data_IF_550090971579
#
_entry.id   IF_550090971579
#
_cell.length_a   1.000
_cell.length_b   1.000
_cell.length_c   1.000
_cell.angle_alpha   90.00
_cell.angle_beta   90.00
_cell.angle_gamma   90.00
#
_symmetry.space_group_name_H-M   'P 1'
#
loop_
_entity.id
_entity.type
_entity.pdbx_description
1 polymer ?
#
# COMPACT_ATOMS: atom_id res chain seq x y z
N UNK A 1 -13.13 -8.19 -1.22
CA UNK A 1 -13.30 -7.11 -0.64
C UNK A 1 -12.89 -5.80 -1.38
N UNK A 2 -11.33 -6.18 -1.82
CA UNK A 2 -10.79 -5.19 -2.42
C UNK A 2 -11.13 -4.77 -3.44
N UNK A 3 -11.97 -5.23 -4.12
CA UNK A 3 -12.69 -5.03 -5.97
C UNK A 3 -14.42 -4.18 -5.23
N UNK A 4 -14.66 -3.67 -4.38
CA UNK A 4 -15.55 -3.47 -4.21
C UNK A 4 -16.05 -2.01 -3.51
N UNK A 5 -15.11 -0.85 -3.88
CA UNK A 5 -15.65 0.48 -3.88
C UNK A 5 -16.12 0.69 -5.47
N UNK A 6 -17.75 0.74 -5.22
CA UNK A 6 -19.06 1.37 -6.48
C UNK A 6 -17.86 2.59 -6.29
N UNK A 7 -17.69 3.18 -8.11
CA UNK A 7 -17.17 4.75 -7.86
C UNK A 7 -18.88 5.50 -8.59
N UNK A 8 -19.64 5.12 -8.20
CA UNK A 8 -21.00 5.71 -8.53
C UNK A 8 -22.23 5.99 -8.25
N UNK A 9 -21.64 7.28 -7.20
CA UNK A 9 -22.58 7.99 -6.79
C UNK A 9 -22.22 10.13 -6.38
N UNK A 10 -22.39 10.60 -7.27
CA UNK A 10 -22.65 11.85 -7.52
C UNK A 10 -22.19 12.33 -8.79
N UNK A 11 -22.59 13.19 -9.32
CA UNK A 11 -22.39 14.11 -10.99
C UNK A 11 -22.71 15.51 -10.14
N UNK A 12 -21.68 16.31 -9.87
CA UNK A 12 -22.16 17.75 -10.24
C UNK A 12 -21.06 18.72 -10.46
N UNK A 13 -20.77 19.53 -10.99
CA UNK A 13 -19.81 20.07 -12.35
C UNK A 13 -18.78 20.43 -11.38
N UNK A 14 -17.68 20.30 -11.12
CA UNK A 14 -16.58 20.99 -11.46
C UNK A 14 -15.34 20.55 -11.31
N UNK A 15 -14.42 21.05 -12.25
CA UNK A 15 -12.93 20.22 -12.51
C UNK A 15 -12.43 19.10 -12.84
N UNK A 16 -11.97 19.03 -14.25
CA UNK A 16 -11.41 18.29 -14.36
C UNK A 16 -10.29 17.01 -13.44
N UNK A 17 -10.48 16.53 -13.08
CA UNK A 17 -10.15 15.06 -12.31
C UNK A 17 -10.78 13.76 -12.33
N UNK A 18 -10.65 12.76 -13.31
CA UNK A 18 -10.69 11.59 -13.57
C UNK A 18 -10.33 10.95 -11.33
N UNK A 19 -11.05 11.05 -10.59
CA UNK A 19 -11.30 10.38 -9.17
C UNK A 19 -11.71 8.50 -9.64
N UNK A 20 -10.67 8.22 -10.81
CA UNK A 20 -10.65 6.73 -10.73
C UNK A 20 -10.36 6.38 -8.88
N UNK A 21 -11.00 5.88 -8.49
CA UNK A 21 -10.26 5.20 -6.98
C UNK A 21 -8.96 4.64 -7.53
N UNK A 22 -7.78 5.76 -7.09
CA UNK A 22 -6.23 5.29 -7.00
C UNK A 22 -6.46 4.28 -5.61
N UNK A 23 -7.13 3.16 -5.63
CA UNK A 23 -7.03 2.07 -4.08
C UNK A 23 -6.03 1.00 -5.33
N UNK A 24 -6.07 1.26 -6.77
CA UNK A 24 -5.83 0.24 -7.96
C UNK A 24 -4.96 1.07 -8.75
N UNK A 25 -3.65 2.27 -7.87
CA UNK A 25 -2.68 2.66 -8.68
C UNK A 25 -1.49 1.51 -8.60
N UNK A 26 -1.85 0.60 -9.49
CA UNK A 26 -1.24 -0.13 -10.68
C UNK A 26 0.01 0.82 -11.90
N UNK A 27 -0.38 1.76 -11.46
CA UNK A 27 0.68 2.82 -11.83
C UNK A 27 1.87 2.20 -12.06
N UNK A 28 2.50 1.28 -13.35
CA UNK A 28 3.77 0.91 -13.39
C UNK A 28 5.05 1.83 -12.38
N UNK A 29 5.13 1.42 -11.02
CA UNK A 29 6.34 2.01 -10.85
C UNK A 29 7.43 2.04 -11.42
N UNK A 30 8.08 3.52 -11.53
CA UNK A 30 9.84 3.35 -12.35
C UNK A 30 10.34 2.82 -11.61
N UNK A 31 10.50 1.38 -12.09
CA UNK A 31 11.81 0.82 -11.81
C UNK A 31 12.76 1.54 -11.21
N UNK A 32 13.28 1.56 -9.69
CA UNK A 32 14.60 2.02 -9.59
C UNK A 32 16.06 1.71 -9.92
N UNK A 33 16.67 2.55 -10.90
CA UNK A 33 17.44 2.08 -11.26
C UNK A 33 18.87 1.26 -9.79
N UNK A 34 18.93 0.43 -9.91
CA UNK A 34 20.10 -0.47 -9.13
C UNK A 34 21.44 0.35 -9.47
N UNK A 35 22.62 0.23 -8.33
CA UNK A 35 23.61 0.17 -8.56
C UNK A 35 24.18 -1.09 -9.12
N UNK A 36 24.92 -0.72 -10.42
CA UNK A 36 25.86 -1.74 -10.87
C UNK A 36 27.50 -1.67 -10.84
N UNK A 37 27.98 -0.32 -10.81
CA UNK A 37 29.21 -0.67 -11.03
C UNK A 37 29.78 0.64 -10.44
N UNK A 38 30.90 0.86 -10.49
CA UNK A 38 31.71 2.60 -9.61
C UNK A 38 31.66 3.33 -10.91
N UNK A 39 31.09 4.47 -10.65
CA UNK A 39 31.40 5.43 -11.57
C UNK A 39 32.04 5.51 -12.14
N UNK A 40 32.94 5.48 -13.09
CA UNK A 40 34.13 5.68 -13.79
C UNK A 40 34.03 7.20 -14.36
N UNK A 41 32.72 7.89 -14.70
CA UNK A 41 32.77 9.26 -15.20
C UNK A 41 33.06 10.37 -14.29
N UNK A 42 33.00 10.10 -13.13
CA UNK A 42 33.51 10.95 -11.91
C UNK A 42 34.87 10.30 -11.46
N UNK A 43 35.59 9.54 -11.60
CA UNK A 43 36.40 8.98 -10.54
C UNK A 43 37.60 9.98 -10.46
N UNK A 44 38.17 9.80 -9.07
CA UNK A 44 39.17 10.64 -8.53
C UNK A 44 40.41 10.42 -10.02
N UNK A 45 41.42 11.70 -9.55
CA UNK A 45 42.44 11.10 -10.16
C UNK A 45 43.84 10.26 -10.15
N UNK A 46 43.73 9.63 -8.66
CA UNK A 46 44.40 9.13 -7.57
C UNK A 46 43.82 7.35 -8.11
N UNK A 47 42.57 7.35 -8.59
CA UNK A 47 42.11 6.26 -8.04
C UNK A 47 42.09 5.34 -10.04
N UNK A 48 42.62 4.42 -10.53
CA UNK A 48 42.38 3.05 -11.84
C UNK A 48 41.18 2.35 -11.21
N UNK A 49 40.43 2.11 -11.70
CA UNK A 49 39.08 1.35 -11.95
C UNK A 49 39.79 0.60 -12.63
N UNK A 50 39.74 -1.08 -12.77
CA UNK A 50 39.89 -2.07 -13.76
C UNK A 50 38.77 -2.34 -14.72
N UNK A 51 38.52 -2.86 -15.91
CA UNK A 51 37.73 -2.97 -16.79
C UNK A 51 36.50 -3.72 -16.22
N UNK A 52 36.61 -4.91 -15.20
CA UNK A 52 35.38 -5.14 -14.79
C UNK A 52 34.47 -3.72 -13.78
N UNK A 53 34.74 -2.84 -13.89
CA UNK A 53 33.93 -1.53 -13.27
C UNK A 53 33.63 -1.95 -11.50
N UNK A 54 34.34 -2.55 -11.15
CA UNK A 54 34.12 -3.37 -9.52
C UNK A 54 34.95 -3.49 -8.99
N UNK A 55 36.76 -3.27 -9.31
CA UNK A 55 37.75 -3.22 -8.81
C UNK A 55 38.48 -2.08 -9.06
N UNK A 56 38.46 -0.96 -7.92
CA UNK A 56 39.18 -0.13 -7.45
C UNK A 56 40.45 0.11 -6.78
N UNK A 57 42.22 0.84 -8.07
CA UNK A 57 43.44 0.62 -7.03
C UNK A 57 43.75 2.11 -6.74
N UNK A 58 44.20 2.43 -6.00
CA UNK A 58 44.53 3.65 -5.61
C UNK A 58 46.62 3.76 -6.21
N UNK A 59 46.60 4.76 -6.98
CA UNK A 59 47.87 5.11 -7.66
C UNK A 59 48.38 6.58 -7.12
N UNK A 60 47.99 7.33 -5.97
CA UNK A 60 48.55 8.69 -5.85
C UNK A 60 49.83 7.85 -4.70
N UNK A 61 50.48 9.19 -4.01
CA UNK A 61 51.59 9.27 -3.41
C UNK A 61 50.83 8.78 -1.99
N UNK A 62 49.63 9.25 -1.48
CA UNK A 62 49.01 9.74 -0.21
C UNK A 62 49.69 10.70 0.65
N UNK A 63 50.04 11.76 0.72
CA UNK A 63 51.17 12.39 1.13
C UNK A 63 50.50 13.10 1.97
N UNK A 64 49.24 14.00 1.66
CA UNK A 64 48.31 14.55 2.38
C UNK A 64 47.43 14.59 2.56
N UNK A 65 46.01 14.62 3.27
CA UNK A 65 44.96 14.34 3.53
C UNK A 65 43.85 14.18 2.62
N UNK A 66 43.87 15.02 1.46
CA UNK A 66 43.52 15.13 0.60
C UNK A 66 43.55 14.87 -0.60
N UNK A 67 44.90 13.66 -0.57
CA UNK A 67 45.16 12.95 -1.46
C UNK A 67 44.30 11.45 -2.07
N UNK A 68 42.78 11.72 -1.57
CA UNK A 68 42.14 10.66 -1.02
C UNK A 68 41.05 10.73 -3.12
N UNK A 69 41.29 9.13 -2.43
CA UNK A 69 40.46 8.72 -4.26
C UNK A 69 38.82 8.22 -3.33
N UNK A 70 37.88 8.73 -3.92
CA UNK A 70 36.88 8.38 -3.25
C UNK A 70 35.97 7.82 -4.36
N UNK A 71 35.14 7.06 -4.57
CA UNK A 71 34.11 6.78 -5.96
C UNK A 71 32.96 6.22 -5.50
N UNK A 72 31.78 6.57 -6.27
CA UNK A 72 30.45 6.30 -5.98
C UNK A 72 30.00 5.24 -7.33
N UNK A 73 29.19 4.54 -6.80
CA UNK A 73 28.61 3.73 -7.68
C UNK A 73 27.60 4.66 -8.91
N UNK A 74 27.74 3.88 -9.85
CA UNK A 74 26.48 4.74 -11.21
C UNK A 74 25.37 5.30 -10.92
N UNK A 75 24.80 4.81 -9.78
CA UNK A 75 23.00 5.01 -9.17
C UNK A 75 23.17 5.01 -8.11
N UNK A 76 22.33 5.84 -7.62
CA UNK A 76 21.56 6.23 -6.07
C UNK A 76 21.31 4.45 -5.72
N UNK A 77 21.51 4.40 -4.42
CA UNK A 77 20.91 3.23 -3.47
C UNK A 77 19.27 3.26 -3.50
N UNK A 78 18.76 2.29 -3.95
CA UNK A 78 17.15 2.15 -4.21
C UNK A 78 16.76 2.30 -2.76
N UNK A 79 15.52 3.73 -2.81
CA UNK A 79 14.74 3.36 -0.94
C UNK A 79 13.42 2.94 -1.52
N UNK A 80 12.88 2.60 -2.78
CA UNK A 80 11.44 1.67 -2.31
C UNK A 80 11.43 0.22 -1.66
N UNK A 81 12.47 -0.12 -1.26
CA UNK A 81 12.58 -1.18 -0.64
C UNK A 81 12.59 -1.56 1.43
N UNK A 82 12.77 -2.59 2.06
CA UNK A 82 12.68 -2.20 3.35
C UNK A 82 14.65 -2.05 3.45
N UNK A 83 15.37 -2.70 2.75
CA UNK A 83 17.08 -2.60 2.94
C UNK A 83 17.22 -2.46 1.52
N UNK A 84 19.11 -1.75 1.49
CA UNK A 84 19.41 -1.72 -0.05
C UNK A 84 21.13 -2.62 0.74
N UNK A 85 21.57 -3.11 0.34
CA UNK A 85 23.23 -3.57 0.43
C UNK A 85 24.34 -3.43 -0.11
N UNK A 86 25.24 -3.72 0.05
CA UNK A 86 25.97 -4.07 -1.01
C UNK A 86 27.59 -4.56 -0.14
N UNK A 87 28.62 -5.14 -0.42
CA UNK A 87 29.96 -5.59 -0.30
C UNK A 87 31.12 -4.77 -0.58
N UNK A 88 32.57 -4.65 0.04
CA UNK A 88 33.65 -4.65 -0.71
C UNK A 88 34.47 -5.72 0.01
N UNK A 89 35.61 -6.35 -0.89
CA UNK A 89 36.21 -6.96 -0.55
C UNK A 89 37.73 -6.36 0.07
N UNK A 90 38.71 -6.42 0.42
CA UNK A 90 40.06 -5.55 0.39
C UNK A 90 41.37 -6.99 -0.30
N UNK A 91 41.46 -6.71 -0.94
CA UNK A 91 42.41 -7.17 -2.21
C UNK A 91 43.47 -6.74 -1.49
N UNK A 92 44.46 -5.33 -1.36
CA UNK A 92 45.62 -5.37 -1.23
C UNK A 92 45.14 -4.25 -0.09
N UNK A 93 45.96 -4.03 1.08
CA UNK A 93 45.29 -3.08 1.92
C UNK A 93 46.60 -1.85 1.74
N UNK A 94 47.83 -1.72 0.95
CA UNK A 94 48.97 -1.34 0.41
C UNK A 94 49.54 -0.55 1.76
N UNK A 95 49.79 0.27 1.85
CA UNK A 95 50.44 0.74 2.77
C UNK A 95 50.50 0.84 4.34
N UNK A 96 48.63 1.72 4.23
CA UNK A 96 48.24 2.24 5.54
C UNK A 96 46.98 1.27 6.14
N UNK A 97 46.30 1.20 4.75
CA UNK A 97 44.60 0.52 5.07
C UNK A 97 44.13 1.03 5.17
N UNK A 98 43.87 2.22 4.70
CA UNK A 98 43.01 3.74 4.91
C UNK A 98 42.02 3.51 4.10
N UNK A 99 41.17 2.36 3.59
CA UNK A 99 40.22 2.07 2.90
C UNK A 99 39.44 1.97 3.67
N UNK A 100 37.77 2.65 2.74
CA UNK A 100 37.01 2.90 3.57
C UNK A 100 35.30 2.35 2.65
N UNK A 101 34.65 2.15 3.10
CA UNK A 101 33.36 1.59 2.93
C UNK A 101 31.92 2.82 3.45
N UNK A 102 30.94 3.14 1.94
CA UNK A 102 29.94 3.90 3.50
C UNK A 102 29.14 4.44 2.19
N UNK A 103 28.31 5.52 2.34
CA UNK A 103 27.06 6.36 1.06
C UNK A 103 27.43 7.68 1.54
N UNK A 104 26.94 8.03 0.47
CA UNK A 104 27.47 9.94 0.31
C UNK A 104 26.28 9.96 -0.81
N UNK A 105 26.15 11.71 -0.67
CA UNK A 105 25.25 12.44 -1.12
C UNK A 105 25.68 12.09 -2.63
N UNK A 106 24.56 12.88 -3.25
CA UNK A 106 25.09 13.66 -4.81
C UNK A 106 26.29 14.43 -5.40
N UNK A 107 26.59 15.16 -4.41
CA UNK A 107 27.41 16.25 -4.31
C UNK A 107 28.56 15.88 -3.48
N UNK A 108 28.67 14.78 -3.19
CA UNK A 108 30.23 14.51 -2.49
C UNK A 108 31.33 14.56 -2.96
N UNK A 109 32.58 15.16 -3.02
CA UNK A 109 33.76 15.47 -3.38
C UNK A 109 34.45 14.16 -3.37
N UNK A 110 35.20 13.59 -4.69
CA UNK A 110 36.27 12.52 -4.75
C UNK A 110 37.35 12.70 -3.74
N UNK A 111 37.46 13.75 -3.31
CA UNK A 111 38.72 14.08 -2.84
C UNK A 111 38.83 14.25 -1.11
N UNK A 112 37.69 13.72 -0.79
CA UNK A 112 37.03 13.65 0.41
C UNK A 112 37.02 11.57 1.11
N UNK A 113 37.31 11.46 2.14
CA UNK A 113 36.99 10.03 2.46
C UNK A 113 35.24 10.09 3.23
N UNK A 114 34.41 9.15 2.76
CA UNK A 114 32.98 9.07 2.86
C UNK A 114 33.08 9.22 4.68
N UNK A 115 31.91 9.47 4.86
CA UNK A 115 32.12 10.21 6.65
C UNK A 115 32.67 11.55 7.28
N UNK A 116 33.58 12.10 6.05
CA UNK A 116 33.62 13.65 6.37
C UNK A 116 33.45 14.69 5.62
N UNK A 117 32.65 14.40 5.03
CA UNK A 117 31.54 15.59 4.45
C UNK A 117 30.15 15.67 5.35
N UNK A 118 29.18 16.74 5.26
CA UNK A 118 27.53 16.23 5.63
C UNK A 118 26.87 15.74 4.86
N UNK A 119 26.04 14.99 4.95
CA UNK A 119 25.56 13.10 4.55
C UNK A 119 26.18 12.71 4.05
N UNK A 120 27.09 12.03 4.68
CA UNK A 120 28.13 11.39 3.99
C UNK A 120 28.62 10.45 5.24
N UNK A 121 28.56 9.14 5.11
CA UNK A 121 28.92 8.01 6.44
C UNK A 121 30.09 7.05 5.70
N UNK A 122 30.84 6.27 6.71
CA UNK A 122 31.93 6.13 6.24
C UNK A 122 32.66 5.11 7.71
N UNK A 123 32.66 3.45 7.30
CA UNK A 123 33.49 3.18 8.07
C UNK A 123 34.69 2.75 7.70
N UNK A 124 35.82 3.04 8.56
CA UNK A 124 37.41 3.47 8.32
C UNK A 124 37.91 2.14 8.52
N UNK A 125 39.22 1.43 7.92
CA UNK A 125 39.62 0.04 7.96
C UNK A 125 40.80 0.17 8.68
N UNK A 126 41.56 1.69 8.86
CA UNK A 126 42.55 1.87 9.44
C UNK A 126 42.41 1.58 10.68
N UNK A 127 41.71 2.44 11.54
CA UNK A 127 40.71 2.92 12.79
C UNK A 127 40.19 2.26 13.15
N UNK A 128 39.29 1.55 12.55
CA UNK A 128 37.91 1.20 12.68
C UNK A 128 36.37 1.81 13.73
N UNK A 129 36.95 3.31 12.81
CA UNK A 129 35.96 4.10 13.65
C UNK A 129 34.99 4.68 12.44
N UNK A 130 33.40 4.88 12.66
CA UNK A 130 32.31 5.42 11.86
C UNK A 130 32.27 6.89 11.80
N UNK A 131 32.24 7.54 10.69
CA UNK A 131 32.34 8.82 10.07
C UNK A 131 31.09 9.39 9.94
N UNK A 132 30.60 10.22 10.41
CA UNK A 132 29.11 10.62 9.67
C UNK A 132 28.24 11.80 9.59
N UNK A 133 29.70 12.68 9.19
CA UNK A 133 30.01 14.27 8.86
C UNK A 133 31.27 14.71 9.49
N UNK A 134 31.47 15.95 9.67
CA UNK A 134 32.45 16.90 9.52
C UNK A 134 32.87 16.66 11.35
N UNK A 135 32.03 16.18 11.75
CA UNK A 135 32.22 15.79 13.57
C UNK A 135 33.37 14.94 14.07
N UNK A 136 33.35 14.43 15.01
CA UNK A 136 34.45 13.72 15.98
C UNK A 136 34.17 12.40 15.42
N UNK A 137 34.87 11.30 14.85
CA UNK A 137 35.08 9.78 14.47
C UNK A 137 34.67 9.12 16.12
N UNK A 138 33.54 8.31 15.68
CA UNK A 138 32.76 7.25 16.77
C UNK A 138 33.56 5.93 16.48
N UNK A 139 34.04 5.74 18.28
CA UNK A 139 34.26 4.64 17.83
C UNK A 139 33.03 3.59 17.95
N UNK A 140 33.48 2.28 16.89
CA UNK A 140 32.59 1.99 16.18
C UNK A 140 32.60 0.21 15.94
N UNK A 141 33.97 -0.16 15.94
CA UNK A 141 33.69 -1.48 15.19
C UNK A 141 35.61 -1.76 15.13
N UNK A 142 36.09 -3.02 14.93
CA UNK A 142 37.69 -3.41 14.89
C UNK A 142 37.45 -2.57 13.49
N UNK A 143 38.95 -2.14 13.09
CA UNK A 143 39.47 -2.02 11.40
C UNK A 143 39.05 -2.89 10.62
N UNK A 144 40.00 -3.03 9.78
CA UNK A 144 39.51 -4.63 8.43
C UNK A 144 41.13 -3.66 7.46
N UNK A 145 41.41 -5.03 7.06
CA UNK A 145 42.34 -5.48 6.23
C UNK A 145 42.11 -6.78 4.95
N UNK A 146 43.42 -6.86 4.90
CA UNK A 146 43.55 -8.13 3.19
C UNK A 146 42.38 -9.05 3.45
N UNK A 147 41.80 -9.44 2.85
CA UNK A 147 40.88 -10.72 2.99
C UNK A 147 39.96 -10.51 3.91
N UNK A 148 39.73 -9.52 4.48
CA UNK A 148 38.32 -9.32 4.64
C UNK A 148 37.00 -8.64 3.73
N UNK A 149 35.86 -9.03 4.23
CA UNK A 149 34.78 -8.46 3.21
C UNK A 149 33.87 -7.62 4.32
N UNK A 150 33.73 -6.41 3.83
CA UNK A 150 33.00 -5.49 4.81
C UNK A 150 31.77 -4.69 4.08
N UNK A 151 30.69 -4.96 4.53
CA UNK A 151 29.39 -4.30 4.05
C UNK A 151 28.77 -3.00 4.41
N UNK A 152 27.65 -2.38 3.69
CA UNK A 152 27.19 -1.07 4.13
C UNK A 152 25.65 -1.31 3.45
N UNK A 153 25.04 -1.05 4.46
CA UNK A 153 23.27 -1.46 4.13
C UNK A 153 22.32 0.25 4.94
N UNK A 154 21.56 0.14 4.30
CA UNK A 154 20.49 1.20 4.40
C UNK A 154 19.17 0.13 4.56
N UNK A 155 19.07 0.17 6.39
CA UNK A 155 17.28 0.07 6.52
C UNK A 155 16.67 1.03 6.38
N UNK A 156 15.68 1.47 5.29
CA UNK A 156 14.40 2.14 5.41
C UNK A 156 13.61 2.06 6.23
N UNK A 157 13.12 0.48 7.01
CA UNK A 157 12.01 0.83 8.09
C UNK A 157 12.56 1.36 8.91
N UNK A 158 13.64 0.85 9.42
CA UNK A 158 14.32 1.72 10.77
C UNK A 158 14.91 2.99 11.12
N UNK A 159 14.86 3.51 9.48
CA UNK A 159 15.91 4.51 9.36
C UNK A 159 17.29 4.48 9.23
N UNK A 160 18.27 3.32 9.31
CA UNK A 160 19.18 3.26 9.90
C UNK A 160 20.29 3.12 8.88
N UNK A 161 21.55 3.28 9.02
CA UNK A 161 22.38 2.40 8.76
C UNK A 161 23.51 1.43 9.55
N UNK A 162 24.03 0.66 8.64
CA UNK A 162 24.82 -0.26 9.42
C UNK A 162 25.53 -0.60 8.44
N UNK A 163 26.43 -1.77 9.03
CA UNK A 163 27.92 -1.60 8.58
C UNK A 163 27.69 -3.22 8.94
N UNK A 164 28.45 -4.54 8.25
CA UNK A 164 28.99 -5.53 7.88
C UNK A 164 30.32 -6.18 8.33
N UNK A 165 31.30 -7.19 8.90
CA UNK A 165 32.25 -7.53 8.79
C UNK A 165 32.31 -8.64 8.41
N UNK A 166 32.90 -9.37 7.63
CA UNK A 166 32.68 -10.98 7.03
C UNK A 166 31.55 -11.42 7.54
N UNK A 167 30.44 -11.00 7.15
CA UNK A 167 29.15 -11.72 7.18
C UNK A 167 28.24 -11.33 8.52
N UNK A 168 28.84 -11.00 8.89
CA UNK A 168 28.34 -10.43 10.82
C UNK A 168 27.81 -8.84 10.74
N UNK A 169 26.87 -8.88 11.35
CA UNK A 169 26.19 -7.16 11.15
C UNK A 169 26.51 -6.68 12.58
N UNK A 170 27.48 -5.44 12.56
CA UNK A 170 28.17 -4.40 13.54
C UNK A 170 26.73 -3.71 14.11
N UNK A 171 27.38 -3.08 14.74
CA UNK A 171 26.16 -2.05 15.51
C UNK A 171 25.39 -1.29 14.51
N UNK A 172 24.04 -1.36 14.39
CA UNK A 172 23.29 0.04 13.47
C UNK A 172 23.48 1.57 14.13
N UNK A 173 24.05 2.81 13.23
CA UNK A 173 23.77 3.97 12.88
C UNK A 173 22.50 4.51 13.04
N UNK A 174 21.68 4.94 14.09
CA UNK A 174 20.72 5.61 13.81
C UNK A 174 20.88 6.92 13.61
N UNK A 175 19.99 7.28 12.13
CA UNK A 175 20.46 8.58 12.01
C UNK A 175 18.76 9.01 10.80
N UNK A 176 18.14 9.90 10.77
CA UNK A 176 17.73 10.39 9.65
C UNK A 176 18.46 10.22 8.03
N UNK A 177 17.99 9.41 7.56
CA UNK A 177 18.64 9.14 6.25
C UNK A 177 18.48 9.94 5.09
N UNK A 178 19.39 10.91 4.57
CA UNK A 178 18.74 11.74 3.85
C UNK A 178 18.91 11.34 2.39
N UNK A 179 17.79 10.93 1.20
CA UNK A 179 18.40 10.57 0.09
C UNK A 179 18.22 11.62 -1.02
N UNK A 180 19.28 11.24 -2.28
CA UNK A 180 19.75 10.16 -2.98
C UNK A 180 20.90 10.36 -1.69
N UNK A 181 21.58 8.59 -1.55
CA UNK A 181 22.56 8.16 -1.21
C UNK A 181 23.51 7.47 -2.46
N UNK A 182 24.38 7.54 -2.87
CA UNK A 182 25.36 6.41 -3.51
C UNK A 182 26.30 5.62 -2.70
N UNK A 183 26.15 4.37 -2.39
CA UNK A 183 27.57 3.45 -2.43
C UNK A 183 28.50 4.30 -2.67
N UNK A 184 28.98 4.12 -1.87
CA UNK A 184 30.58 4.64 -2.13
C UNK A 184 31.82 4.04 -1.37
N UNK A 185 33.07 3.84 -2.17
CA UNK A 185 34.07 3.39 -1.30
C UNK A 185 35.46 4.67 -1.49
N UNK A 186 36.58 4.77 -0.60
CA UNK A 186 37.30 5.50 -0.53
C UNK A 186 38.62 4.79 -0.53
N UNK A 187 40.17 5.58 -1.04
CA UNK A 187 41.14 4.90 -0.77
C UNK A 187 42.01 6.23 -0.47
N UNK A 188 43.60 5.80 0.27
CA UNK A 188 44.05 6.98 0.70
C UNK A 188 45.53 6.46 0.52
N UNK A 189 45.93 5.49 0.50
CA UNK A 189 47.92 4.94 0.31
C UNK A 189 48.09 3.97 -0.91
N UNK A 190 49.01 4.12 -1.06
CA UNK A 190 49.83 3.60 -2.18
C UNK A 190 49.46 1.79 -2.00
N UNK A 191 49.14 1.45 -3.12
CA UNK A 191 48.71 0.07 -3.97
C UNK A 191 47.97 -0.34 -2.91
N UNK A 192 46.55 0.39 -2.29
CA UNK A 192 45.04 0.22 -2.30
C UNK A 192 44.58 -0.17 -2.86
N UNK A 193 43.72 -1.72 -2.91
CA UNK A 193 43.31 -2.58 -3.99
C UNK A 193 41.81 -2.91 -3.27
N UNK A 194 40.81 -2.50 -3.77
CA UNK A 194 39.34 -3.01 -3.35
C UNK A 194 38.62 -3.56 -4.48
N UNK A 195 37.49 -4.96 -4.08
CA UNK A 195 36.64 -5.40 -4.93
C UNK A 195 35.29 -4.78 -4.30
N UNK A 196 34.25 -4.51 -5.63
CA UNK A 196 32.94 -4.47 -4.67
C UNK A 196 32.22 -5.21 -5.52
N UNK A 197 30.98 -5.52 -4.55
CA UNK A 197 30.05 -6.68 -4.89
C UNK A 197 28.92 -5.82 -4.98
N UNK A 198 27.83 -5.13 -6.00
CA UNK A 198 26.66 -4.83 -5.73
C UNK A 198 25.60 -5.56 -5.89
N UNK A 199 25.64 -6.90 -5.96
CA UNK A 199 24.65 -7.82 -5.43
C UNK A 199 25.08 -8.65 -6.85
N UNK A 200 25.80 -8.83 -8.08
CA UNK A 200 25.97 -9.81 -9.19
C UNK A 200 26.10 -10.81 -8.16
N UNK A 201 27.05 -11.41 -6.94
CA UNK A 201 27.44 -12.26 -6.81
C UNK A 201 26.42 -12.17 -5.48
N UNK A 202 26.41 -13.48 -4.75
CA UNK A 202 25.35 -13.97 -3.02
C UNK A 202 26.58 -13.08 -2.48
N UNK A 203 26.40 -12.32 -1.40
CA UNK A 203 26.78 -11.27 -0.50
C UNK A 203 27.57 -12.69 0.99
N UNK A 204 28.14 -12.43 1.28
CA UNK A 204 28.75 -12.87 2.52
C UNK A 204 27.60 -12.36 3.76
N UNK A 205 26.84 -11.70 3.77
CA UNK A 205 26.18 -10.95 4.89
C UNK A 205 24.86 -11.86 4.08
N UNK A 206 23.72 -12.38 5.14
CA UNK A 206 22.87 -12.56 4.70
C UNK A 206 21.52 -11.65 5.10
N UNK A 207 21.34 -10.90 3.87
CA UNK A 207 20.52 -9.83 3.78
C UNK A 207 18.76 -10.02 3.79
N UNK A 208 18.53 -11.07 3.40
CA UNK A 208 17.32 -12.33 3.56
C UNK A 208 17.17 -12.22 4.74
N UNK A 209 17.95 -13.19 5.69
CA UNK A 209 17.35 -13.13 6.61
C UNK A 209 17.10 -12.21 8.02
N UNK A 210 18.26 -10.67 7.56
CA UNK A 210 17.81 -9.64 8.16
C UNK A 210 15.84 -8.85 8.20
N UNK A 211 15.79 -9.24 6.81
CA UNK A 211 14.41 -8.37 6.31
C UNK A 211 13.67 -9.63 7.25
N UNK A 212 13.48 -10.76 6.49
CA UNK A 212 12.67 -11.69 7.69
C UNK A 212 12.77 -11.40 9.59
N UNK A 213 13.94 -11.59 9.78
CA UNK A 213 14.13 -10.80 11.04
C UNK A 213 13.16 -9.88 11.89
N UNK A 214 13.39 -8.70 10.80
CA UNK A 214 12.66 -7.21 10.95
C UNK A 214 11.03 -7.43 10.68
N UNK A 215 11.14 -8.34 9.62
CA UNK A 215 9.42 -8.14 9.64
C UNK A 215 8.51 -9.25 10.91
N UNK A 216 9.44 -10.08 11.35
CA UNK A 216 8.59 -10.85 12.40
C UNK A 216 9.07 -9.83 13.78
N UNK A 217 9.86 -9.06 13.94
CA UNK A 217 10.12 -8.41 15.09
C UNK A 217 9.13 -7.22 14.94
N UNK A 218 8.54 -6.90 13.93
CA UNK A 218 7.65 -5.75 13.61
C UNK A 218 6.08 -6.40 14.20
N UNK A 219 5.97 -7.46 13.37
CA UNK A 219 4.75 -8.57 13.41
C UNK A 219 4.33 -8.49 15.02
N UNK A 220 5.34 -9.35 15.51
CA UNK A 220 5.53 -9.74 17.14
C UNK A 220 4.90 -8.21 18.08
N UNK A 221 5.70 -7.10 17.67
CA UNK A 221 5.12 -5.85 18.24
C UNK A 221 3.62 -5.67 18.20
N UNK A 222 3.25 -5.34 16.64
CA UNK A 222 1.80 -5.40 16.59
C UNK A 222 0.98 -6.40 17.29
N UNK A 223 1.58 -7.30 17.17
CA UNK A 223 0.31 -8.47 17.53
C UNK A 223 0.28 -8.99 19.00
N UNK A 224 1.68 -7.90 20.30
CA UNK A 224 1.37 -7.67 21.48
C UNK A 224 0.53 -6.15 21.47
N UNK A 225 0.41 -5.81 21.34
CA UNK A 225 -0.20 -4.65 21.09
C UNK A 225 -1.81 -5.09 21.60
N UNK A 226 -2.19 -4.47 22.98
CA UNK A 226 -3.85 -5.09 23.52
C UNK A 226 -4.90 -4.86 22.14
N UNK A 227 -5.16 -5.23 22.23
CA UNK A 227 -6.77 -5.36 21.68
C UNK A 227 -8.23 -5.55 22.50
N UNK A 228 -9.25 -4.63 22.63
CA UNK A 228 -10.58 -4.83 23.24
C UNK A 228 -10.85 -6.20 22.63
N UNK A 229 -11.19 -7.40 23.50
CA UNK A 229 -11.64 -8.80 22.85
C UNK A 229 -13.13 -8.74 22.49
N UNK A 230 -13.58 -7.73 22.25
CA UNK A 230 -15.20 -7.40 21.70
C UNK A 230 -14.44 -6.65 20.05
N UNK A 231 -13.22 -6.52 19.89
CA UNK A 231 -13.42 -4.92 19.07
C UNK A 231 -13.44 -5.69 17.65
N UNK A 232 -13.37 -7.32 17.32
CA UNK A 232 -13.17 -7.99 16.03
C UNK A 232 -14.97 -8.27 15.76
N UNK A 233 -15.60 -8.68 17.09
CA UNK A 233 -16.96 -8.75 16.96
C UNK A 233 -17.65 -7.28 16.74
N UNK A 234 -17.64 -6.44 17.03
CA UNK A 234 -18.06 -5.31 16.78
C UNK A 234 -17.83 -4.54 15.79
N UNK A 235 -16.33 -4.56 14.97
CA UNK A 235 -16.48 -4.34 13.73
C UNK A 235 -17.14 -5.37 12.98
N UNK A 236 -17.36 -6.62 12.98
CA UNK A 236 -17.80 -7.01 11.76
C UNK A 236 -19.42 -7.09 11.82
N UNK A 237 -19.86 -7.30 13.40
CA UNK A 237 -21.45 -6.61 13.68
C UNK A 237 -21.58 -5.21 12.77
N UNK A 238 -21.20 -4.23 13.13
CA UNK A 238 -20.93 -2.93 12.01
C UNK A 238 -21.49 -2.73 10.70
N UNK A 239 -20.72 -3.66 10.18
CA UNK A 239 -20.76 -4.23 8.68
C UNK A 239 -21.70 -4.57 8.76
N UNK A 240 -22.13 -5.79 9.28
CA UNK A 240 -23.45 -6.74 9.09
C UNK A 240 -24.48 -5.72 8.81
N UNK A 241 -24.73 -4.67 10.09
CA UNK A 241 -25.68 -3.90 9.82
C UNK A 241 -25.87 -2.87 8.81
N UNK A 242 -24.81 -2.53 8.77
CA UNK A 242 -24.40 -1.14 7.65
C UNK A 242 -24.89 -1.70 6.19
N UNK A 243 -24.68 -3.23 5.59
CA UNK A 243 -24.71 -3.70 4.45
C UNK A 243 -26.34 -4.47 4.40
N UNK A 244 -26.97 -4.28 5.58
CA UNK A 244 -28.06 -4.73 5.79
C UNK A 244 -28.32 -6.10 5.80
N UNK A 245 -26.80 -7.35 5.78
CA UNK A 245 -26.89 -8.45 5.89
C UNK A 245 -27.49 -9.22 7.32
N UNK A 246 -29.26 -8.69 7.76
CA UNK A 246 -29.50 -8.98 9.20
C UNK A 246 -29.78 -10.63 9.03
N UNK A 247 -30.32 -11.77 8.49
CA UNK A 247 -30.28 -12.77 9.04
C UNK A 247 -28.78 -13.51 9.56
N UNK A 248 -27.67 -12.93 8.69
CA UNK A 248 -26.24 -12.90 8.70
C UNK A 248 -25.69 -12.36 10.69
N UNK A 249 -26.40 -11.51 10.31
CA UNK A 249 -26.36 -10.56 11.64
C UNK A 249 -26.77 -11.27 13.00
N UNK A 250 -27.98 -12.26 12.65
CA UNK A 250 -28.60 -12.72 14.09
C UNK A 250 -27.66 -13.95 14.16
N UNK A 251 -27.37 -14.87 12.52
CA UNK A 251 -26.86 -15.75 13.25
C UNK A 251 -25.43 -15.85 13.87
N UNK A 252 -24.92 -14.43 13.36
CA UNK A 252 -23.47 -14.12 14.52
C UNK A 252 -23.37 -13.72 15.91
N UNK A 253 -24.10 -12.79 16.12
CA UNK A 253 -24.83 -12.30 16.83
C UNK A 253 -24.92 -14.06 17.98
N UNK A 254 -25.97 -14.65 17.34
CA UNK A 254 -26.91 -15.89 18.46
C UNK A 254 -25.29 -16.60 18.27
N UNK A 255 -24.58 -17.08 17.46
CA UNK A 255 -23.01 -17.77 17.92
C UNK A 255 -22.29 -17.75 18.75
N UNK A 256 -21.90 -15.81 18.93
CA UNK A 256 -21.20 -15.09 19.70
C UNK A 256 -21.60 -15.49 21.38
N UNK A 257 -23.02 -15.13 21.49
CA UNK A 257 -23.67 -15.44 22.61
C UNK A 257 -23.81 -16.68 23.25
N UNK A 258 -23.61 -17.81 22.39
CA UNK A 258 -23.56 -19.45 22.50
C UNK A 258 -22.50 -19.47 22.83
N UNK A 259 -21.19 -18.86 22.90
CA UNK A 259 -19.67 -18.88 23.20
C UNK A 259 -19.91 -18.57 24.26
N UNK A 260 -20.28 -17.50 24.79
CA UNK A 260 -20.41 -16.74 26.03
C UNK A 260 -21.24 -17.70 27.11
N UNK A 261 -20.86 -18.76 27.48
CA UNK A 261 -21.30 -20.09 28.58
C UNK A 261 -22.02 -19.34 30.13
N UNK A 262 -22.19 -18.13 30.09
CA UNK A 262 -22.67 -17.46 31.30
C UNK A 262 -23.73 -16.49 31.20
N UNK A 263 -25.02 -16.66 31.57
CA UNK A 263 -26.43 -16.47 30.85
C UNK A 263 -26.04 -14.68 31.38
N UNK A 264 -25.56 -13.72 31.55
CA UNK A 264 -25.60 -12.64 31.50
C UNK A 264 -25.37 -11.70 30.12
N UNK A 265 -26.51 -11.27 30.66
CA UNK A 265 -27.24 -10.52 29.60
C UNK A 265 -26.44 -8.98 29.51
N UNK A 266 -25.08 -9.11 29.68
CA UNK A 266 -24.34 -7.83 30.23
C UNK A 266 -23.52 -7.17 28.72
N UNK A 267 -23.15 -7.61 27.74
CA UNK A 267 -22.03 -7.29 27.04
C UNK A 267 -22.23 -6.40 25.69
N UNK A 268 -23.97 -6.22 25.52
CA UNK A 268 -24.41 -5.31 24.11
C UNK A 268 -24.24 -3.74 24.55
N UNK A 269 -24.75 -3.77 25.70
CA UNK A 269 -24.26 -2.28 26.11
C UNK A 269 -22.81 -1.77 26.11
N UNK A 270 -22.00 -2.03 26.24
CA UNK A 270 -20.38 -2.03 26.47
C UNK A 270 -19.89 -1.68 24.73
N UNK A 271 -20.76 -2.30 23.67
CA UNK A 271 -20.30 -2.27 22.32
C UNK A 271 -20.52 -0.94 21.74
N UNK A 272 -22.14 -0.49 22.15
CA UNK A 272 -22.38 1.11 22.34
C UNK A 272 -21.69 1.95 22.62
N UNK A 273 -20.92 1.84 23.58
CA UNK A 273 -20.31 3.10 24.42
C UNK A 273 -18.83 2.89 23.38
N UNK A 274 -18.17 2.03 22.86
CA UNK A 274 -17.54 1.76 22.16
C UNK A 274 -16.97 2.70 20.74
N UNK A 275 -18.34 2.56 20.42
CA UNK A 275 -18.30 3.24 18.69
C UNK A 275 -19.41 4.58 19.10
N UNK A 276 -19.29 5.42 20.28
CA UNK A 276 -20.32 6.28 20.60
C UNK A 276 -19.59 7.49 21.23
N UNK A 277 -17.56 7.32 21.24
CA UNK A 277 -17.11 8.19 22.01
C UNK A 277 -17.35 10.06 21.11
N UNK A 278 -17.94 10.02 20.20
CA UNK A 278 -17.66 11.45 19.25
C UNK A 278 -19.14 11.67 18.40
N UNK A 279 -20.68 10.69 18.71
CA UNK A 279 -21.77 11.27 18.46
C UNK A 279 -22.87 11.22 19.71
N UNK A 280 -23.35 12.00 20.39
CA UNK A 280 -24.55 11.66 21.04
C UNK A 280 -25.88 11.15 20.18
N UNK A 281 -25.96 9.70 19.73
CA UNK A 281 -27.04 9.24 18.93
C UNK A 281 -27.42 7.92 19.82
N UNK A 282 -28.97 8.27 20.04
CA UNK A 282 -29.46 7.21 20.82
C UNK A 282 -29.16 5.63 20.01
N UNK A 283 -29.68 4.71 20.86
CA UNK A 283 -29.11 2.79 20.09
C UNK A 283 -29.93 2.26 19.19
N UNK A 284 -31.13 3.50 18.41
CA UNK A 284 -31.69 2.93 17.49
C UNK A 284 -30.77 3.28 15.83
N UNK A 285 -30.16 4.53 16.15
CA UNK A 285 -29.51 4.89 14.51
C UNK A 285 -28.73 3.77 13.92
N UNK A 286 -28.10 3.00 14.39
CA UNK A 286 -27.69 2.00 13.86
C UNK A 286 -28.62 1.19 12.92
N UNK A 287 -29.78 0.54 13.19
CA UNK A 287 -30.40 -0.42 12.67
C UNK A 287 -30.93 0.27 11.98
N UNK A 288 -31.56 1.48 10.90
CA UNK A 288 -32.25 2.26 10.19
C UNK A 288 -32.78 1.41 8.81
N UNK A 289 -34.00 0.78 9.20
CA UNK A 289 -34.60 0.30 7.87
C UNK A 289 -34.34 -1.11 7.78
N UNK A 290 -33.63 -1.67 8.99
CA UNK A 290 -32.22 -2.95 8.53
C UNK A 290 -33.96 -3.77 7.49
N UNK A 291 -34.96 -4.32 8.16
CA UNK A 291 -35.77 -5.07 7.59
C UNK A 291 -36.23 -4.99 6.18
N UNK A 292 -36.65 -3.88 5.73
CA UNK A 292 -36.42 -3.18 4.37
C UNK A 292 -35.35 -3.00 3.42
N UNK A 293 -34.29 -2.95 3.71
CA UNK A 293 -32.91 -3.14 3.16
C UNK A 293 -32.55 -4.60 3.14
N UNK A 294 -32.93 -5.59 4.47
CA UNK A 294 -33.04 -6.95 3.67
C UNK A 294 -33.61 -7.53 2.67
N UNK A 295 -34.82 -7.33 2.82
CA UNK A 295 -35.64 -7.15 1.76
C UNK A 295 -35.16 -7.02 0.37
N UNK A 296 -35.29 -5.91 0.28
CA UNK A 296 -33.98 -4.83 -1.29
C UNK A 296 -33.77 -6.25 -1.36
N UNK A 297 -32.29 -6.25 -0.87
CA UNK A 297 -30.90 -7.13 -0.66
C UNK A 297 -31.25 -8.46 -1.89
N UNK A 298 -32.49 -8.81 -1.06
CA UNK A 298 -32.16 -10.32 -1.01
C UNK A 298 -33.78 -10.35 -2.92
N UNK A 299 -34.31 -9.56 -2.94
CA UNK A 299 -35.20 -9.08 -4.09
C UNK A 299 -34.16 -9.07 -5.12
N UNK A 300 -32.78 -7.92 -4.78
CA UNK A 300 -32.04 -7.67 -6.03
C UNK A 300 -31.07 -9.04 -6.41
N UNK A 301 -30.91 -9.93 -5.11
CA UNK A 301 -30.18 -11.13 -5.04
C UNK A 301 -30.80 -12.47 -6.21
N UNK A 302 -32.19 -12.36 -5.53
CA UNK A 302 -32.51 -13.47 -7.16
C UNK A 302 -32.80 -12.67 -8.08
N UNK A 303 -33.09 -11.54 -8.48
CA UNK A 303 -33.27 -10.80 -10.06
C UNK A 303 -34.65 -10.52 -9.43
N UNK A 304 -35.23 -10.18 -8.96
CA UNK A 304 -36.57 -9.71 -8.91
C UNK A 304 -36.62 -8.42 -8.75
N UNK A 305 -35.75 -7.51 -9.89
CA UNK A 305 -35.62 -6.16 -10.01
C UNK A 305 -37.03 -5.35 -9.76
N UNK A 306 -37.89 -5.97 -10.39
CA UNK A 306 -39.82 -4.56 -10.82
C UNK A 306 -39.91 -4.96 -9.12
N UNK A 307 -39.96 -5.53 -8.65
CA UNK A 307 -40.43 -6.04 -6.74
C UNK A 307 -39.30 -4.66 -6.38
N UNK A 308 -38.68 -4.33 -6.42
CA UNK A 308 -37.29 -3.50 -5.98
C UNK A 308 -37.88 -2.28 -6.19
N UNK A 309 -37.99 -1.93 -7.45
CA UNK A 309 -38.31 -0.68 -7.58
C UNK A 309 -39.76 -0.16 -7.28
N UNK A 310 -40.62 -0.82 -7.57
CA UNK A 310 -41.75 -1.02 -7.17
C UNK A 310 -42.08 -0.08 -5.17
N UNK A 311 -40.98 -0.89 -4.75
CA UNK A 311 -40.89 -1.32 -3.21
C UNK A 311 -40.21 0.09 -2.56
N UNK A 312 -39.50 0.33 -3.55
CA UNK A 312 -38.06 1.84 -3.29
C UNK A 312 -39.23 2.88 -3.50
N UNK A 313 -39.51 3.09 -4.86
CA UNK A 313 -40.69 4.44 -4.88
C UNK A 313 -42.13 4.69 -4.28
N UNK A 314 -42.28 3.31 -3.20
CA UNK A 314 -43.55 3.35 -2.51
C UNK A 314 -42.64 3.74 -0.93
N UNK A 315 -42.03 2.88 -0.49
CA UNK A 315 -41.08 3.50 0.75
C UNK A 315 -39.97 4.62 1.14
N UNK A 316 -40.18 4.95 -0.15
CA UNK A 316 -38.41 6.01 -0.57
C UNK A 316 -38.97 6.91 -1.31
N UNK A 317 -39.75 7.91 -1.73
CA UNK A 317 -40.29 8.54 -3.03
C UNK A 317 -39.12 9.43 -3.55
N UNK A 318 -38.37 10.27 -2.72
CA UNK A 318 -37.21 10.35 -2.72
C UNK A 318 -35.93 10.15 -4.00
N UNK A 319 -36.27 8.95 -4.28
CA UNK A 319 -35.90 7.94 -5.24
C UNK A 319 -36.19 8.35 -7.07
N UNK A 320 -37.08 9.20 -6.80
CA UNK A 320 -37.66 9.82 -8.10
C UNK A 320 -37.25 11.27 -8.32
N UNK A 321 -36.15 11.62 -7.39
CA UNK A 321 -35.55 12.95 -7.58
C UNK A 321 -34.48 12.69 -8.59
N UNK A 322 -34.15 13.97 -9.35
CA UNK A 322 -32.89 13.82 -10.00
C UNK A 322 -31.70 13.35 -9.53
N UNK A 323 -31.75 13.76 -7.87
CA UNK A 323 -30.10 13.46 -7.65
C UNK A 323 -30.36 12.24 -7.53
N UNK A 324 -30.91 11.11 -7.09
CA UNK A 324 -30.76 9.53 -6.82
C UNK A 324 -31.14 9.34 -8.33
N UNK A 325 -31.41 9.62 -9.24
CA UNK A 325 -31.06 9.24 -10.77
C UNK A 325 -30.39 7.79 -11.29
N UNK A 326 -29.37 7.95 -10.92
CA UNK A 326 -28.29 7.21 -10.79
C UNK A 326 -28.76 5.43 -10.26
N UNK A 327 -29.67 5.63 -8.75
CA UNK A 327 -30.13 4.33 -8.28
C UNK A 327 -31.07 3.39 -9.63
N UNK A 328 -31.92 4.81 -10.00
CA UNK A 328 -32.78 4.17 -10.64
C UNK A 328 -32.13 4.05 -12.14
N UNK A 329 -30.82 4.18 -12.78
CA UNK A 329 -30.44 3.68 -13.70
C UNK A 329 -29.89 2.42 -13.38
N UNK A 330 -29.20 2.36 -12.10
CA UNK A 330 -28.48 0.90 -12.18
C UNK A 330 -29.12 0.15 -11.71
N UNK A 331 -30.57 0.01 -11.24
CA UNK A 331 -31.63 -0.95 -11.37
C UNK A 331 -32.25 -1.19 -12.46
N UNK A 332 -32.38 -0.47 -13.28
CA UNK A 332 -33.10 -0.81 -14.97
C UNK A 332 -31.47 -1.37 -15.69
N UNK A 333 -30.51 -1.18 -15.75
CA UNK A 333 -29.18 -1.82 -16.15
C UNK A 333 -29.81 -3.32 -15.38
N UNK A 334 -29.86 -3.41 -14.16
CA UNK A 334 -29.59 -4.74 -13.35
C UNK A 334 -31.07 -5.46 -14.36
N UNK A 335 -32.30 -5.00 -14.12
CA UNK A 335 -33.38 -5.23 -14.85
C UNK A 335 -32.84 -5.73 -16.12
N UNK A 336 -32.17 -5.27 -17.47
CA UNK A 336 -31.72 -5.36 -18.53
C UNK A 336 -31.05 -6.74 -18.54
N UNK A 337 -30.31 -6.51 -17.36
CA UNK A 337 -29.17 -8.03 -17.35
C UNK A 337 -29.76 -9.17 -16.82
N UNK A 338 -30.93 -9.26 -16.11
CA UNK A 338 -31.73 -10.06 -15.74
C UNK A 338 -32.66 -10.47 -17.42
N UNK A 339 -33.53 -9.74 -18.11
CA UNK A 339 -33.82 -10.23 -19.12
C UNK A 339 -32.85 -11.09 -20.09
N UNK A 340 -31.90 -10.53 -20.04
CA UNK A 340 -30.86 -11.13 -20.96
C UNK A 340 -30.44 -12.51 -20.44
N UNK A 341 -30.80 -12.58 -19.17
CA UNK A 341 -29.88 -14.45 -18.56
C UNK A 341 -31.33 -14.83 -18.56
N UNK A 342 -32.17 -14.58 -18.94
CA UNK A 342 -33.06 -15.37 -18.89
C UNK A 342 -34.34 -15.82 -20.29
N UNK A 343 -33.54 -14.73 -21.35
CA UNK A 343 -33.73 -15.20 -22.99
C UNK A 343 -34.66 -14.53 -23.39
N UNK A 344 -35.30 -13.53 -22.54
CA UNK A 344 -36.25 -12.72 -23.17
C UNK A 344 -35.53 -10.65 -24.15
N UNK A 345 -34.90 -11.45 -24.84
CA UNK A 345 -34.17 -9.99 -25.85
C UNK A 345 -35.13 -9.50 -26.38
N UNK A 346 -36.62 -9.40 -26.64
CA UNK A 346 -37.61 -8.51 -27.05
C UNK A 346 -37.82 -7.56 -26.28
N UNK A 347 -37.90 -8.08 -24.77
CA UNK A 347 -38.74 -7.35 -23.57
C UNK A 347 -37.04 -6.48 -23.05
N UNK A 348 -36.17 -7.10 -23.30
CA UNK A 348 -34.70 -6.82 -22.75
C UNK A 348 -34.67 -5.02 -24.02
N UNK A 349 -34.85 -5.55 -25.25
CA UNK A 349 -34.56 -4.22 -26.37
C UNK A 349 -35.46 -3.19 -25.94
N UNK A 350 -36.74 -3.19 -25.72
CA UNK A 350 -37.93 -2.66 -25.03
C UNK A 350 -37.73 -1.86 -24.47
N UNK A 351 -36.97 -2.37 -22.97
CA UNK A 351 -36.46 -1.69 -21.90
C UNK A 351 -35.48 -1.18 -22.17
N UNK A 352 -34.80 -1.11 -22.78
CA UNK A 352 -33.44 -0.52 -23.42
C UNK A 352 -34.11 1.10 -23.98
N UNK A 353 -35.22 0.57 -25.11
CA UNK A 353 -35.07 1.75 -25.56
C UNK A 353 -36.31 2.76 -25.08
N UNK A 354 -37.17 2.46 -24.36
CA UNK A 354 -37.96 2.92 -23.84
C UNK A 354 -37.89 3.70 -22.34
N UNK A 355 -36.70 3.09 -21.62
CA UNK A 355 -36.32 3.18 -20.04
C UNK A 355 -34.74 3.83 -19.63
N UNK A 356 -33.86 3.19 -20.82
CA UNK A 356 -32.28 3.27 -20.72
C UNK A 356 -31.97 4.39 -21.19
N UNK A 357 -32.47 5.01 -22.53
CA UNK A 357 -32.58 6.07 -23.67
C UNK A 357 -32.14 6.96 -23.52
N UNK A 358 -33.22 7.30 -22.00
CA UNK A 358 -32.99 8.74 -21.30
C UNK A 358 -31.74 9.08 -20.58
N UNK A 359 -31.20 8.25 -20.42
CA UNK A 359 -29.95 7.93 -19.56
C UNK A 359 -28.29 8.17 -20.32
N UNK A 360 -28.36 8.47 -21.96
CA UNK A 360 -27.76 8.34 -22.67
C UNK A 360 -27.30 9.60 -22.55
N UNK A 361 -25.83 9.80 -23.08
CA UNK A 361 -25.07 10.93 -22.71
C UNK A 361 -25.08 11.93 -21.68
N UNK A 362 -26.06 11.77 -21.02
CA UNK A 362 -25.54 12.87 -19.46
C UNK A 362 -24.32 12.58 -18.75
N UNK A 363 -23.75 11.25 -18.60
CA UNK A 363 -22.76 10.78 -17.94
C UNK A 363 -21.81 10.02 -18.62
N UNK A 364 -21.08 10.13 -18.44
CA UNK A 364 -19.50 9.37 -19.28
C UNK A 364 -19.61 7.88 -18.56
N UNK A 365 -19.42 7.43 -17.41
CA UNK A 365 -19.43 6.55 -16.71
C UNK A 365 -21.07 5.75 -16.83
N UNK A 366 -22.07 5.93 -17.00
CA UNK A 366 -22.90 5.83 -16.92
C UNK A 366 -23.29 5.11 -18.45
N UNK A 367 -22.80 5.83 -19.53
CA UNK A 367 -22.81 5.54 -20.85
C UNK A 367 -22.07 4.42 -20.95
N UNK A 368 -20.69 4.50 -20.06
CA UNK A 368 -19.55 2.95 -20.58
C UNK A 368 -20.74 1.82 -19.96
N UNK A 369 -21.15 2.08 -18.55
CA UNK A 369 -22.01 0.89 -18.09
C UNK A 369 -23.25 0.15 -19.18
N UNK A 370 -23.73 0.98 -19.82
CA UNK A 370 -25.07 1.33 -20.53
C UNK A 370 -24.11 0.55 -21.66
N UNK A 371 -23.24 1.11 -22.41
CA UNK A 371 -22.40 0.06 -23.35
C UNK A 371 -22.12 -1.49 -23.16
N UNK A 372 -21.45 -1.75 -22.36
CA UNK A 372 -21.32 -2.98 -21.63
C UNK A 372 -22.42 -4.02 -21.57
N UNK A 373 -23.78 -2.85 -21.18
CA UNK A 373 -25.18 -4.05 -21.00
C UNK A 373 -25.53 -4.24 -22.36
N UNK A 374 -25.61 -3.20 -23.11
CA UNK A 374 -26.20 -3.40 -24.14
C UNK A 374 -24.98 -4.22 -25.25
N UNK A 375 -23.80 -4.52 -24.97
CA UNK A 375 -23.00 -5.17 -25.71
C UNK A 375 -23.42 -6.83 -25.67
N UNK A 376 -23.92 -7.39 -24.15
CA UNK A 376 -24.62 -8.42 -23.96
C UNK A 376 -25.72 -9.23 -25.32
N UNK A 377 -25.98 -8.13 -25.90
CA UNK A 377 -26.66 -8.59 -27.21
C UNK A 377 -26.46 -8.90 -28.42
N UNK A 378 -25.05 -9.18 -28.25
CA UNK A 378 -24.42 -9.64 -29.61
C UNK A 378 -23.79 -10.45 -29.76
N UNK A 379 -24.16 -11.16 -28.37
CA UNK A 379 -23.81 -12.52 -28.49
C UNK A 379 -24.71 -13.50 -28.04
N UNK A 380 -24.70 -14.32 -28.59
CA UNK A 380 -25.76 -15.46 -28.48
C UNK A 380 -25.83 -16.16 -27.31
N UNK A 381 -24.85 -16.59 -26.47
CA UNK A 381 -24.43 -17.19 -25.00
C UNK A 381 -23.53 -15.54 -24.76
N UNK A 382 -24.48 -14.83 -23.88
CA UNK A 382 -24.21 -13.71 -23.23
C UNK A 382 -23.11 -14.23 -22.24
N UNK A 383 -23.05 -15.13 -21.82
CA UNK A 383 -21.99 -15.66 -20.44
C UNK A 383 -20.79 -16.36 -21.13
N UNK A 384 -20.46 -15.77 -22.45
CA UNK A 384 -19.10 -16.23 -23.33
C UNK A 384 -18.61 -14.72 -23.74
N UNK A 385 -18.97 -13.77 -23.94
CA UNK A 385 -18.96 -12.53 -24.03
C UNK A 385 -17.62 -11.64 -22.91
N UNK A 386 -16.96 -10.63 -23.40
CA UNK A 386 -16.25 -10.05 -22.73
C UNK A 386 -16.76 -9.24 -21.57
N UNK A 387 -18.57 -9.13 -21.79
CA UNK A 387 -19.13 -8.59 -20.75
C UNK A 387 -19.78 -9.51 -19.49
N UNK A 388 -19.11 -10.66 -19.89
CA UNK A 388 -19.96 -11.82 -18.80
C UNK A 388 -19.26 -11.63 -17.25
N UNK A 389 -18.42 -10.60 -16.96
CA UNK A 389 -18.52 -10.21 -15.21
C UNK A 389 -19.88 -9.65 -15.33
N UNK A 390 -20.68 -8.50 -15.91
CA UNK A 390 -22.24 -8.43 -15.65
C UNK A 390 -22.78 -9.09 -15.08
N UNK A 391 -23.01 -10.64 -15.41
CA UNK A 391 -23.37 -11.78 -15.12
C UNK A 391 -23.72 -12.77 -14.00
N UNK A 392 -22.19 -11.72 -13.34
CA UNK A 392 -21.69 -12.65 -12.30
C UNK A 392 -22.68 -12.30 -10.75
N UNK A 393 -22.60 -12.69 -9.59
CA UNK A 393 -23.33 -12.91 -8.67
C UNK A 393 -22.62 -10.78 -8.05
N UNK A 394 -21.35 -10.83 -8.40
CA UNK A 394 -20.95 -9.50 -7.98
C UNK A 394 -21.55 -8.28 -8.54
N UNK A 395 -22.02 -8.49 -9.84
CA UNK A 395 -22.70 -7.47 -10.04
C UNK A 395 -24.28 -7.07 -9.64
N UNK A 396 -24.84 -8.40 -9.11
CA UNK A 396 -26.49 -8.08 -7.84
C UNK A 396 -25.82 -7.38 -6.85
N UNK A 397 -24.61 -8.17 -6.21
CA UNK A 397 -24.16 -6.97 -5.08
C UNK A 397 -24.05 -5.87 -4.97
N UNK A 398 -23.13 -5.39 -6.35
CA UNK A 398 -22.95 -4.01 -6.43
C UNK A 398 -24.34 -3.17 -6.22
N UNK A 399 -25.14 -3.62 -7.10
CA UNK A 399 -26.38 -3.08 -7.20
C UNK A 399 -27.29 -2.96 -5.58
N UNK A 400 -26.77 -4.06 -4.98
CA UNK A 400 -27.46 -3.92 -3.52
C UNK A 400 -26.81 -3.35 -2.91
N UNK A 401 -25.57 -3.09 -2.87
CA UNK A 401 -24.39 -2.12 -2.24
C UNK A 401 -25.40 -0.52 -2.56
N UNK A 402 -25.44 -0.62 -3.79
CA UNK A 402 -25.80 0.90 -4.17
C UNK A 402 -27.32 1.49 -3.64
N UNK A 403 -28.55 0.67 -3.57
CA UNK A 403 -29.85 0.68 -2.96
C UNK A 403 -29.68 0.38 -1.75
N UNK A 404 -28.65 0.18 -1.10
CA UNK A 404 -28.55 0.04 0.49
C UNK A 404 -27.81 1.28 1.01
N UNK A 405 -26.56 2.02 0.01
CA UNK A 405 -26.15 2.95 0.49
C UNK A 405 -27.15 4.37 0.04
N UNK A 406 -27.96 4.24 -0.44
CA UNK A 406 -29.25 5.10 -0.99
C UNK A 406 -30.11 5.06 -0.08
N UNK A 407 -30.80 4.14 0.76
CA UNK A 407 -31.55 4.35 1.62
C UNK A 407 -30.92 4.82 3.29
N UNK A 408 -29.53 4.36 3.35
CA UNK A 408 -29.26 4.87 3.79
C UNK A 408 -28.82 6.29 3.99
N UNK A 409 -28.35 7.24 3.02
CA UNK A 409 -28.35 8.52 2.86
C UNK A 409 -29.40 9.30 3.14
N UNK A 410 -31.24 8.72 3.24
CA UNK A 410 -32.54 9.00 3.70
C UNK A 410 -32.24 8.86 4.90
N UNK A 411 -31.31 8.26 5.89
CA UNK A 411 -32.00 8.51 7.53
C UNK A 411 -31.62 9.72 7.85
N UNK A 412 -33.30 10.41 8.87
CA UNK A 412 -33.29 11.67 9.20
C UNK A 412 -32.10 12.03 10.29
N UNK A 413 -31.52 10.54 10.98
CA UNK A 413 -31.02 10.84 12.42
C UNK A 413 -29.46 11.34 11.55
N UNK A 414 -29.22 10.98 10.47
CA UNK A 414 -27.70 11.56 9.76
C UNK A 414 -27.56 12.89 9.36
N UNK A 415 -28.52 13.76 9.63
CA UNK A 415 -28.91 15.16 9.14
C UNK A 415 -27.45 16.51 9.86
N UNK A 416 -26.93 15.67 10.77
CA UNK A 416 -26.02 16.86 11.31
C UNK A 416 -24.33 16.09 11.41
N UNK A 417 -24.65 14.86 10.97
CA UNK A 417 -23.14 14.76 11.10
C UNK A 417 -22.69 14.31 9.59
N UNK A 418 -22.22 14.63 8.29
CA UNK A 418 -21.72 14.30 7.11
C UNK A 418 -22.24 15.35 6.04
N UNK A 419 -22.13 16.19 5.95
CA UNK A 419 -22.83 17.19 4.57
C UNK A 419 -21.34 17.15 3.54
N UNK A 420 -20.59 16.02 3.91
CA UNK A 420 -19.86 15.92 2.39
C UNK A 420 -20.18 15.46 1.03
N UNK A 421 -21.36 15.04 1.29
CA UNK A 421 -21.99 14.39 -0.05
C UNK A 421 -21.37 13.05 -0.16
N UNK A 422 -19.96 12.45 0.51
CA UNK A 422 -19.81 10.56 0.19
C UNK A 422 -21.10 9.84 0.69
N UNK A 423 -20.63 8.74 0.12
CA UNK A 423 -21.44 7.76 0.66
C UNK A 423 -21.37 6.93 1.83
N UNK A 424 -22.59 6.49 2.20
CA UNK A 424 -22.22 5.95 3.75
C UNK A 424 -21.06 5.02 4.06
N UNK A 425 -20.49 4.72 5.02
CA UNK A 425 -19.50 3.68 4.61
C UNK A 425 -19.43 2.77 6.17
N UNK A 426 -19.12 1.90 6.43
CA UNK A 426 -18.75 1.02 7.31
C UNK A 426 -17.71 1.27 7.74
N UNK A 427 -17.09 1.06 9.47
CA UNK A 427 -16.15 1.25 10.72
C UNK A 427 -14.91 0.51 9.90
N UNK A 428 -15.33 -0.55 9.18
CA UNK A 428 -14.52 -1.69 8.76
C UNK A 428 -13.67 -0.93 7.35
N UNK A 429 -14.54 -0.42 6.58
CA UNK A 429 -14.16 0.33 5.38
C UNK A 429 -12.97 1.47 5.59
N UNK A 430 -14.07 2.40 6.93
CA UNK A 430 -13.26 3.42 7.55
C UNK A 430 -11.74 2.84 8.21
N UNK A 431 -11.42 1.98 8.82
CA UNK A 431 -10.18 1.31 9.35
C UNK A 431 -9.52 0.75 8.49
N UNK A 432 -10.08 0.35 7.28
CA UNK A 432 -8.75 -0.08 5.91
C UNK A 432 -8.64 0.91 5.22
N UNK A 433 -9.12 2.21 5.06
CA UNK A 433 -8.72 3.36 4.61
C UNK A 433 -8.18 4.20 5.21
N UNK A 434 -8.27 4.62 6.72
CA UNK A 434 -7.38 4.61 7.94
C UNK A 434 -5.76 4.00 8.01
N UNK A 435 -6.31 2.64 7.98
CA UNK A 435 -4.91 2.28 7.71
C UNK A 435 -3.71 2.77 6.49
N UNK A 436 -4.58 2.25 5.21
CA UNK A 436 -3.67 2.88 3.85
C UNK A 436 -3.23 4.17 4.29
N UNK A 437 -3.87 4.97 4.14
CA UNK A 437 -3.80 6.29 4.89
C UNK A 437 -2.36 6.47 5.20
N UNK A 438 -2.56 6.11 6.79
CA UNK A 438 -1.76 6.08 7.91
C UNK A 438 -0.07 5.34 7.08
N UNK A 439 -0.19 4.46 6.51
CA UNK A 439 1.24 3.72 5.84
C UNK A 439 1.83 4.70 4.69
N UNK A 440 0.65 5.58 4.08
CA UNK A 440 0.97 6.52 3.20
C UNK A 440 2.15 7.54 3.91
N UNK A 441 1.27 8.22 4.85
CA UNK A 441 1.35 8.97 5.98
C UNK A 441 3.05 8.94 6.28
N UNK A 442 3.09 8.16 7.21
CA UNK A 442 4.68 7.15 7.63
C UNK A 442 5.05 7.14 6.75
N UNK A 443 5.03 6.69 5.41
CA UNK A 443 6.23 6.47 4.67
C UNK A 443 6.42 8.08 3.71
N UNK A 444 5.14 9.22 3.63
CA UNK A 444 5.66 10.69 3.10
C UNK A 444 6.54 11.06 4.32
N UNK A 445 6.48 11.10 5.69
CA UNK A 445 7.21 11.03 6.93
C UNK A 445 8.86 10.66 7.07
N UNK A 446 8.61 9.52 6.29
CA UNK A 446 10.03 8.77 5.82
C UNK A 446 10.70 9.51 4.55
N UNK A 447 10.57 10.55 3.67
CA UNK A 447 10.88 11.01 2.24
C UNK A 447 10.59 10.06 1.31
N UNK A 448 9.57 9.60 1.25
CA UNK A 448 8.78 8.43 0.23
C UNK A 448 9.58 7.24 0.72
N UNK A 449 10.41 6.83 1.29
CA UNK A 449 11.38 5.74 1.68
C UNK A 449 10.40 4.67 2.43
N UNK A 450 11.42 3.32 1.92
CA UNK A 450 10.44 2.41 2.63
C UNK A 450 10.01 1.28 1.52
N UNK A 451 9.23 0.37 2.19
CA UNK A 451 7.78 -1.00 1.21
C UNK A 451 7.00 0.07 1.29
N UNK A 452 6.44 0.06 -0.19
CA UNK A 452 4.67 0.38 -0.57
C UNK A 452 4.37 -0.44 0.39
N UNK A 453 3.18 0.03 1.45
CA UNK A 453 1.96 -0.79 1.97
C UNK A 453 0.87 -1.06 0.47
N UNK A 454 0.84 -2.15 -0.01
CA UNK A 454 -0.47 -2.70 -0.73
C UNK A 454 -1.57 -3.21 0.00
N UNK A 455 -2.70 -2.86 0.47
CA UNK A 455 -4.04 -3.29 0.62
C UNK A 455 -4.14 -4.25 -0.05
N UNK A 456 -4.38 -4.89 -1.38
CA UNK A 456 -4.41 -5.58 -1.99
C UNK A 456 -4.01 -6.43 -2.00
N UNK A 457 -2.23 -6.53 -2.13
CA UNK A 457 -1.00 -7.80 -1.82
C UNK A 457 -1.53 -8.13 -0.45
N UNK A 458 -1.99 -7.54 0.30
CA UNK A 458 -1.60 -8.23 1.80
C UNK A 458 -2.69 -9.09 2.11
N UNK A 459 -4.31 -8.37 1.54
CA UNK A 459 -5.37 -9.55 1.70
C UNK A 459 -5.38 -10.58 0.52
N UNK A 460 -4.70 -10.79 -0.70
CA UNK A 460 -4.30 -11.77 -1.46
C UNK A 460 -3.27 -12.75 -0.87
N UNK A 461 -2.26 -12.36 -0.32
CA UNK A 461 -1.27 -12.91 -0.07
C UNK A 461 -1.30 -13.70 1.49
N UNK A 462 -2.67 -13.65 1.81
CA UNK A 462 -3.08 -14.74 3.15
C UNK A 462 -3.62 -16.10 2.73
N UNK A 463 -3.90 -15.65 1.17
CA UNK A 463 -3.92 -17.21 0.51
C UNK A 463 -2.18 -18.55 0.36
N UNK A 464 -1.54 -17.73 0.29
CA UNK A 464 -0.09 -18.36 0.35
C UNK A 464 1.01 -18.56 1.28
N UNK A 465 0.55 -18.07 2.50
CA UNK A 465 0.88 -18.07 3.91
C UNK A 465 2.75 -17.73 3.52
N UNK A 466 2.49 -16.60 3.08
CA UNK A 466 4.17 -16.06 3.24
C UNK A 466 4.03 -14.56 3.20
N UNK A 467 4.10 -13.73 4.62
CA UNK A 467 4.35 -12.11 4.87
C UNK A 467 5.70 -11.62 4.69
#
# INVERSE_FOLDING_TARGET
MAERFCPFVRSEKSSSVMFRAKLDDDGEEEVEEEPTHLNTSTCSLYLVVSTDKLTAKYTGDGRHGNDVGAIQANRPAPCRRWLYYFEMTVRDRGQKGCTVIGFTDEHFKNSRQPGWEANSYGYHGDDGKLYRGPGLAETYAPGFTVGDTVGAGINYASQEIFFTKNGKVLSGVYKEVKTPLYPTIGLHSPNEKVEVNFGQRKFMFDVESMILDERGRRQRAVESLPLPPTASHSIVRAFLIHYGYHDTLIAFDAACGAASGDGSVGSIASVEFLLHQDTNGTADDGMYALDKRKLLRRLIREGNVDSVITNLQEWYPQVKEEHYSTILFLLRCQKFIELIRIGQVSDAVNLARSQLASFFGKCQDQDLLLHDCLALLAYERPQDSPMAYLLQFAQREMVADAVNAFILDTNPSMEIADKSGKPPQSALEKLLRQLTACHVEKRFLNGCQGEVFRLHRILQGGKDGGW
#
